data_IF_264433831313
#
_entry.id   IF_264433831313
#
_cell.length_a   1.000
_cell.length_b   1.000
_cell.length_c   1.000
_cell.angle_alpha   90.00
_cell.angle_beta   90.00
_cell.angle_gamma   90.00
#
_symmetry.space_group_name_H-M   'P 1'
#
loop_
_entity.id
_entity.type
_entity.pdbx_description
1 polymer ?
#
# COMPACT_ATOMS: atom_id res chain seq x y z
N UNK A 1 37.51 -5.09 34.42
CA UNK A 1 36.46 -4.88 32.38
C UNK A 1 35.66 -4.88 32.83
N UNK A 2 35.25 -3.50 32.52
CA UNK A 2 33.97 -2.79 32.50
C UNK A 2 32.63 -4.06 31.04
N UNK A 3 31.94 -4.77 31.62
CA UNK A 3 31.20 -5.88 30.72
C UNK A 3 30.12 -4.96 30.14
N UNK A 4 30.67 -5.08 28.55
CA UNK A 4 30.25 -4.51 27.57
C UNK A 4 28.82 -5.53 27.34
N UNK A 5 27.52 -4.43 27.56
CA UNK A 5 26.45 -5.10 26.92
C UNK A 5 26.13 -5.23 25.85
N UNK A 6 25.41 -6.54 25.07
CA UNK A 6 24.67 -5.84 23.94
C UNK A 6 23.35 -5.79 24.19
N UNK A 7 22.94 -5.38 23.20
CA UNK A 7 21.21 -5.49 22.74
C UNK A 7 20.62 -6.71 22.51
N UNK A 8 20.16 -7.10 22.80
CA UNK A 8 19.20 -8.32 23.16
C UNK A 8 18.05 -7.90 22.09
N UNK A 9 18.40 -8.45 20.64
CA UNK A 9 17.49 -8.25 19.93
C UNK A 9 16.32 -9.06 19.83
N UNK A 10 15.11 -8.66 19.18
CA UNK A 10 13.96 -9.22 18.99
C UNK A 10 13.49 -9.66 17.93
N UNK A 11 13.62 -11.18 17.76
CA UNK A 11 13.66 -11.67 16.52
C UNK A 11 12.08 -11.83 16.32
N UNK A 12 11.03 -11.55 16.82
CA UNK A 12 9.26 -11.77 16.50
C UNK A 12 9.08 -10.16 16.09
N UNK A 13 9.78 -9.49 15.63
CA UNK A 13 9.39 -7.89 15.48
C UNK A 13 10.16 -7.84 14.35
N UNK A 14 11.62 -7.90 13.85
CA UNK A 14 12.29 -7.93 12.78
C UNK A 14 13.54 -8.79 12.54
N UNK A 15 12.74 -10.34 12.79
CA UNK A 15 14.22 -11.48 12.35
C UNK A 15 13.98 -11.54 11.35
N UNK A 16 14.63 -12.11 10.56
CA UNK A 16 15.61 -12.74 9.40
C UNK A 16 14.48 -12.88 8.25
N UNK A 17 12.68 -13.83 8.55
CA UNK A 17 11.92 -14.08 7.72
C UNK A 17 10.74 -12.88 7.56
N UNK A 18 10.91 -12.17 8.71
CA UNK A 18 10.04 -11.00 8.36
C UNK A 18 10.69 -9.30 7.76
N UNK A 19 11.90 -9.18 7.64
CA UNK A 19 12.71 -8.71 7.31
C UNK A 19 13.18 -8.57 6.07
N UNK A 20 13.10 -10.35 5.27
CA UNK A 20 13.08 -10.77 3.98
C UNK A 20 12.02 -10.83 3.37
N UNK A 21 10.91 -10.70 4.07
CA UNK A 21 9.11 -10.73 3.73
C UNK A 21 8.70 -9.53 2.89
N UNK A 22 9.39 -8.12 4.07
CA UNK A 22 9.28 -7.10 3.79
C UNK A 22 10.41 -6.79 2.44
N UNK A 23 11.51 -7.18 2.21
CA UNK A 23 12.12 -6.98 1.04
C UNK A 23 11.68 -7.59 0.08
N UNK A 24 11.22 -9.15 -0.07
CA UNK A 24 10.04 -9.64 -1.39
C UNK A 24 8.81 -8.70 -2.03
N UNK A 25 8.46 -8.18 -0.58
CA UNK A 25 7.27 -7.50 -1.24
C UNK A 25 7.37 -5.98 -1.92
N UNK A 26 8.40 -5.36 -1.09
CA UNK A 26 9.06 -4.17 -1.78
C UNK A 26 9.49 -4.06 -3.50
N UNK A 27 10.50 -5.35 -3.87
CA UNK A 27 10.65 -5.41 -5.14
C UNK A 27 9.69 -6.53 -5.87
N UNK A 28 8.84 -7.14 -5.36
CA UNK A 28 7.73 -7.13 -6.33
C UNK A 28 6.71 -6.16 -6.49
N UNK A 29 6.30 -5.29 -5.74
CA UNK A 29 5.41 -4.38 -5.72
C UNK A 29 5.94 -3.60 -6.81
N UNK A 30 7.05 -3.48 -7.05
CA UNK A 30 8.38 -2.44 -8.10
C UNK A 30 8.08 -2.95 -9.55
N UNK A 31 8.00 -4.60 -9.42
CA UNK A 31 8.34 -5.42 -10.11
C UNK A 31 6.55 -5.61 -11.13
N UNK A 32 5.73 -6.04 -9.80
CA UNK A 32 4.00 -5.96 -10.42
C UNK A 32 3.56 -4.85 -11.13
N UNK A 33 4.02 -3.36 -11.37
CA UNK A 33 3.87 -2.71 -12.09
C UNK A 33 4.10 -2.83 -13.75
N UNK A 34 5.31 -3.19 -13.90
CA UNK A 34 4.83 -4.26 -15.42
C UNK A 34 3.65 -5.28 -15.61
N UNK A 35 3.27 -5.54 -15.20
CA UNK A 35 2.07 -6.65 -15.11
C UNK A 35 0.72 -5.74 -15.45
N UNK A 36 0.05 -6.63 -16.27
CA UNK A 36 -1.42 -5.21 -16.52
C UNK A 36 -2.23 -6.57 -15.47
N UNK A 37 -2.10 -6.97 -14.54
CA UNK A 37 -3.45 -7.42 -13.50
C UNK A 37 -3.56 -6.89 -12.13
N UNK A 38 -4.06 -5.93 -12.30
CA UNK A 38 -4.18 -5.27 -11.32
C UNK A 38 -4.74 -6.07 -9.76
N UNK A 39 -5.10 -7.02 -9.91
CA UNK A 39 -5.17 -7.55 -9.00
C UNK A 39 -4.49 -8.63 -8.06
N UNK A 40 -3.03 -9.21 -8.76
CA UNK A 40 -1.71 -9.07 -8.20
C UNK A 40 -1.34 -8.10 -7.32
N UNK A 41 -0.97 -7.04 -8.03
CA UNK A 41 -0.18 -5.76 -7.97
C UNK A 41 -1.42 -5.44 -6.40
N UNK A 42 -2.61 -5.60 -6.46
CA UNK A 42 -3.37 -5.44 -5.16
C UNK A 42 -3.17 -6.24 -4.05
N UNK A 43 -3.26 -7.16 -4.17
CA UNK A 43 -2.64 -8.47 -3.15
C UNK A 43 -1.62 -7.74 -2.66
N UNK A 44 -0.09 -7.50 -3.24
CA UNK A 44 0.63 -7.32 -2.44
C UNK A 44 0.42 -6.47 -1.90
N UNK A 45 0.11 -4.70 -2.56
CA UNK A 45 0.05 -3.54 -1.47
C UNK A 45 -0.69 -4.32 -0.33
N UNK A 46 -1.86 -4.77 -0.32
CA UNK A 46 -2.56 -5.31 0.51
C UNK A 46 -1.90 -5.85 1.59
N UNK A 47 -0.81 -6.98 1.04
CA UNK A 47 0.05 -7.45 1.93
C UNK A 47 1.20 -6.76 2.75
N UNK A 48 1.49 -5.95 1.95
CA UNK A 48 2.17 -4.70 2.71
C UNK A 48 1.80 -3.92 3.41
N UNK A 49 0.70 -3.62 3.36
CA UNK A 49 -0.11 -2.72 4.31
C UNK A 49 -0.63 -3.72 5.73
N UNK A 50 -1.30 -4.76 5.32
CA UNK A 50 -1.44 -5.86 6.41
C UNK A 50 -0.03 -6.38 7.62
N UNK A 51 1.06 -6.07 7.11
CA UNK A 51 1.81 -6.55 7.91
C UNK A 51 2.72 -5.29 8.12
N UNK A 52 2.88 -3.96 7.98
CA UNK A 52 3.31 -2.89 7.85
C UNK A 52 2.74 -2.42 9.08
N UNK A 53 1.37 -2.11 8.71
CA UNK A 53 0.19 -2.42 9.96
C UNK A 53 0.56 -3.11 11.52
N UNK A 54 0.76 -4.35 11.42
CA UNK A 54 0.99 -5.52 12.00
C UNK A 54 2.05 -5.01 13.15
N UNK A 55 3.10 -4.53 12.27
CA UNK A 55 4.46 -4.63 12.83
C UNK A 55 4.29 -3.19 13.49
N UNK A 56 3.95 -2.23 12.99
CA UNK A 56 4.14 -1.13 13.66
C UNK A 56 2.77 -1.16 15.12
N UNK A 57 2.04 -1.74 15.15
CA UNK A 57 0.94 -1.91 16.34
C UNK A 57 1.75 -2.72 17.33
N UNK A 58 2.57 -3.46 16.84
CA UNK A 58 3.63 -4.38 17.64
C UNK A 58 4.47 -3.41 18.17
N UNK A 59 4.90 -2.24 17.15
CA UNK A 59 6.14 -0.99 17.98
C UNK A 59 5.51 -0.62 18.87
N UNK A 60 3.70 0.07 18.38
CA UNK A 60 3.72 0.97 19.29
C UNK A 60 2.87 0.50 20.56
N UNK A 61 2.95 -0.99 20.89
CA UNK A 61 2.16 -1.40 21.82
C UNK A 61 3.82 -1.62 22.94
N UNK A 62 4.42 -1.72 22.10
CA UNK A 62 6.28 -1.79 23.29
C UNK A 62 6.63 -0.55 23.76
N UNK A 63 6.56 0.11 22.63
CA UNK A 63 6.81 1.52 23.20
C UNK A 63 5.98 2.65 24.57
N UNK A 64 4.93 1.94 24.30
CA UNK A 64 3.63 1.94 25.27
C UNK A 64 3.85 1.13 26.29
N UNK A 65 4.43 -0.15 26.59
CA UNK A 65 4.62 -0.94 27.81
C UNK A 65 5.89 -1.03 28.42
N UNK A 66 6.73 0.32 27.81
CA UNK A 66 8.12 0.06 27.95
C UNK A 66 8.81 -1.13 27.94
N UNK A 67 8.46 -2.00 27.13
CA UNK A 67 9.21 -3.20 26.34
C UNK A 67 10.73 -2.67 26.17
N UNK A 68 11.61 -3.51 26.44
CA UNK A 68 13.27 -3.09 26.85
C UNK A 68 13.49 -3.48 24.60
N UNK A 69 13.07 -1.98 23.99
CA UNK A 69 13.65 -1.94 22.63
C UNK A 69 14.60 -0.79 23.06
N UNK A 70 16.01 -1.01 22.31
CA UNK A 70 16.70 0.09 21.65
C UNK A 70 16.45 0.50 20.92
N UNK A 71 17.01 1.87 20.78
CA UNK A 71 16.72 3.20 19.28
C UNK A 71 16.96 2.53 18.29
N UNK A 72 18.16 1.74 18.22
CA UNK A 72 18.51 1.01 16.91
C UNK A 72 17.21 0.10 16.46
N UNK A 73 16.82 -0.61 17.42
CA UNK A 73 15.64 -1.45 17.01
C UNK A 73 14.76 -1.02 16.43
N UNK A 74 14.10 0.67 17.28
CA UNK A 74 12.97 1.21 16.54
C UNK A 74 13.30 1.70 15.50
N UNK A 75 14.40 2.14 15.23
CA UNK A 75 14.87 2.57 14.38
C UNK A 75 14.72 1.45 12.61
N UNK A 76 15.56 0.62 13.21
CA UNK A 76 15.19 -0.75 12.41
C UNK A 76 13.66 -0.87 11.94
N UNK A 77 13.26 -1.05 13.13
CA UNK A 77 11.42 -1.12 12.95
C UNK A 77 10.66 -0.36 11.75
N UNK A 78 11.10 1.17 12.28
CA UNK A 78 10.73 2.39 11.56
C UNK A 78 11.26 2.36 10.21
N UNK A 79 12.33 1.91 9.76
CA UNK A 79 12.54 2.06 8.27
C UNK A 79 12.15 0.51 7.93
N UNK A 80 11.62 -0.51 8.55
CA UNK A 80 11.11 -1.38 7.23
C UNK A 80 9.49 -1.36 7.67
N UNK A 81 8.37 -0.55 8.49
CA UNK A 81 7.41 -0.08 8.16
C UNK A 81 6.95 0.69 7.00
N UNK A 82 8.19 2.01 7.19
CA UNK A 82 8.04 3.10 6.69
C UNK A 82 8.93 3.22 4.81
N UNK A 83 9.63 2.23 4.31
CA UNK A 83 10.33 2.22 3.26
C UNK A 83 9.62 2.35 2.19
N UNK A 84 8.20 1.30 1.92
CA UNK A 84 7.78 1.88 0.85
C UNK A 84 6.87 3.13 0.91
N UNK A 85 6.14 3.49 2.29
CA UNK A 85 4.97 4.27 2.22
C UNK A 85 5.44 5.69 2.64
N UNK A 86 7.15 5.55 2.96
CA UNK A 86 7.40 7.09 3.06
C UNK A 86 8.65 7.42 2.28
N UNK A 87 10.05 6.30 1.99
CA UNK A 87 10.85 6.43 1.59
C UNK A 87 10.86 6.02 -0.16
N UNK A 88 9.88 5.50 -1.16
CA UNK A 88 10.05 4.88 -2.04
C UNK A 88 9.19 6.07 -2.71
N UNK A 89 8.22 6.73 -1.95
CA UNK A 89 6.98 7.75 -2.65
C UNK A 89 8.02 8.98 -2.66
N UNK A 90 9.26 9.13 -2.02
CA UNK A 90 9.94 11.06 -2.09
C UNK A 90 10.76 10.90 -3.49
N UNK A 91 10.64 9.71 -4.22
CA UNK A 91 10.93 10.53 -5.90
C UNK A 91 9.69 10.99 -6.34
N UNK A 92 8.63 10.61 -6.02
CA UNK A 92 7.66 10.83 -6.77
C UNK A 92 7.08 12.12 -5.93
N UNK A 93 7.13 12.86 -4.72
CA UNK A 93 7.42 14.00 -4.32
C UNK A 93 7.75 14.89 -5.03
N UNK A 94 9.06 14.78 -5.64
CA UNK A 94 10.01 15.32 -5.53
C UNK A 94 9.65 15.75 -7.07
N UNK A 95 9.10 14.75 -7.92
CA UNK A 95 8.40 14.66 -9.52
C UNK A 95 7.89 15.79 -9.85
N UNK A 96 6.68 15.43 -8.64
CA UNK A 96 5.36 16.17 -8.73
C UNK A 96 5.67 17.87 -8.96
N UNK A 97 6.68 18.00 -7.47
CA UNK A 97 7.10 19.45 -7.35
C UNK A 97 7.45 19.80 -8.53
N UNK A 98 8.76 19.06 -9.27
CA UNK A 98 9.26 19.49 -10.21
C UNK A 98 8.61 19.92 -11.51
N UNK A 99 7.41 19.17 -11.66
CA UNK A 99 6.51 19.19 -12.77
C UNK A 99 5.30 20.51 -12.63
N UNK A 100 5.58 21.23 -11.53
CA UNK A 100 4.70 22.28 -10.81
C UNK A 100 3.23 21.11 -10.69
N UNK A 101 2.90 20.01 -10.43
CA UNK A 101 1.62 19.14 -10.37
C UNK A 101 0.55 19.12 -11.69
N UNK A 102 1.58 19.36 -12.71
CA UNK A 102 0.97 19.29 -13.61
C UNK A 102 0.61 18.03 -14.50
N UNK A 103 -0.97 17.67 -14.75
CA UNK A 103 -1.35 16.52 -14.18
C UNK A 103 -0.95 15.62 -15.42
N UNK A 104 -0.51 15.95 -16.52
CA UNK A 104 -0.25 15.63 -17.77
C UNK A 104 1.43 14.66 -17.38
N UNK A 105 2.22 15.66 -16.74
CA UNK A 105 3.34 14.63 -16.10
C UNK A 105 3.38 14.26 -14.89
N UNK A 106 2.42 13.45 -14.36
CA UNK A 106 1.98 12.81 -12.71
C UNK A 106 2.50 11.31 -13.02
N UNK A 107 3.32 10.64 -12.35
CA UNK A 107 3.40 9.47 -12.48
C UNK A 107 2.82 8.60 -11.49
N UNK A 108 1.69 9.66 -11.18
CA UNK A 108 0.83 9.08 -9.97
C UNK A 108 -0.78 8.48 -10.33
N UNK A 109 -0.35 8.51 -11.99
CA UNK A 109 -1.31 7.78 -12.71
C UNK A 109 -1.43 6.21 -12.70
N UNK A 110 -0.85 5.51 -12.08
CA UNK A 110 -0.62 4.22 -11.27
C UNK A 110 -2.15 3.65 -10.41
N UNK A 111 -2.43 4.99 -9.61
CA UNK A 111 -3.59 4.73 -8.62
C UNK A 111 -4.99 4.92 -9.53
N UNK A 112 -4.37 5.58 -10.34
CA UNK A 112 -5.87 6.36 -11.54
C UNK A 112 -6.40 5.30 -12.80
N UNK A 113 -5.09 4.00 -12.64
CA UNK A 113 -5.00 3.54 -13.87
C UNK A 113 -5.75 2.00 -13.28
N UNK A 114 -5.64 1.77 -12.03
CA UNK A 114 -6.01 0.49 -11.45
C UNK A 114 -7.87 0.67 -11.19
N UNK A 115 -8.22 1.81 -11.67
CA UNK A 115 -9.76 1.92 -11.88
C UNK A 115 -10.25 2.29 -10.31
N UNK A 116 -9.95 2.66 -9.61
CA UNK A 116 -10.23 3.14 -8.03
C UNK A 116 -10.92 4.28 -8.23
N UNK A 117 -10.51 5.69 -9.35
CA UNK A 117 -11.07 6.41 -9.07
C UNK A 117 -12.49 6.48 -10.25
N UNK A 118 -12.74 5.85 -10.62
CA UNK A 118 -13.74 5.44 -12.28
C UNK A 118 -15.04 4.43 -11.93
N UNK A 119 -14.37 3.52 -10.38
CA UNK A 119 -15.63 2.64 -10.14
C UNK A 119 -16.11 3.33 -8.88
N UNK A 120 -16.78 4.49 -8.98
CA UNK A 120 -17.32 4.96 -8.18
C UNK A 120 -18.64 4.27 -7.34
N UNK A 121 -18.76 3.01 -7.44
CA UNK A 121 -19.74 2.33 -6.56
C UNK A 121 -18.71 1.63 -5.47
N UNK A 122 -17.94 0.99 -5.31
CA UNK A 122 -17.01 0.69 -4.22
C UNK A 122 -16.29 1.42 -3.29
N UNK A 123 -16.49 1.43 -2.07
CA UNK A 123 -16.38 1.55 -0.98
C UNK A 123 -14.84 1.49 -0.28
N UNK A 124 -14.21 -0.07 -0.91
CA UNK A 124 -13.10 -0.16 -0.63
C UNK A 124 -12.01 0.52 -0.96
N UNK A 125 -12.10 1.38 -2.02
CA UNK A 125 -10.69 2.25 -2.42
C UNK A 125 -10.58 3.59 -1.30
N UNK A 126 -11.95 3.84 -0.83
CA UNK A 126 -11.56 4.86 -0.26
C UNK A 126 -11.10 4.63 0.98
N UNK A 127 -12.01 3.20 1.70
CA UNK A 127 -11.74 2.84 2.61
C UNK A 127 -9.87 2.67 3.20
N UNK A 128 -9.64 1.76 2.18
CA UNK A 128 -8.04 1.55 1.89
C UNK A 128 -6.83 3.11 2.19
N UNK A 129 -7.44 3.72 0.95
CA UNK A 129 -6.94 4.90 1.41
C UNK A 129 -6.77 5.91 2.37
N UNK A 130 -8.19 5.92 3.09
CA UNK A 130 -7.96 6.29 4.02
C UNK A 130 -6.92 5.79 5.27
N UNK A 131 -6.89 4.38 5.38
CA UNK A 131 -6.38 3.28 6.16
C UNK A 131 -5.18 3.67 5.85
N UNK A 132 -4.61 3.81 4.71
CA UNK A 132 -3.08 3.69 4.16
C UNK A 132 -2.43 5.15 4.90
N UNK A 133 -3.33 6.33 4.19
CA UNK A 133 -2.94 7.62 4.95
C UNK A 133 -3.15 7.74 6.52
N UNK A 134 -3.85 7.02 7.37
CA UNK A 134 -3.51 6.78 8.85
C UNK A 134 -2.27 6.39 9.14
N UNK A 135 -1.67 5.25 8.65
CA UNK A 135 -0.64 4.66 8.95
C UNK A 135 0.25 5.45 8.51
N UNK A 136 0.51 5.85 7.52
CA UNK A 136 1.76 7.09 6.81
C UNK A 136 1.28 8.36 7.84
N UNK A 137 0.56 8.79 8.65
CA UNK A 137 0.78 9.89 9.20
C UNK A 137 0.91 9.60 10.67
N UNK A 138 0.69 8.45 11.43
CA UNK A 138 1.25 7.77 12.35
C UNK A 138 2.48 7.26 12.29
N UNK A 139 2.98 6.95 11.43
CA UNK A 139 4.31 6.76 11.40
C UNK A 139 5.58 8.07 11.35
N UNK A 140 4.46 9.04 10.58
CA UNK A 140 5.58 10.32 9.98
C UNK A 140 5.61 10.57 11.71
N UNK A 141 4.42 10.27 12.65
CA UNK A 141 4.03 10.92 13.88
C UNK A 141 5.74 10.48 14.85
N UNK A 142 5.72 9.04 15.09
CA UNK A 142 6.52 8.18 15.48
C UNK A 142 7.63 8.27 15.25
N UNK A 143 8.08 9.03 13.83
CA UNK A 143 9.84 9.03 13.16
C UNK A 143 10.11 10.45 13.95
N UNK A 144 9.10 11.39 13.72
CA UNK A 144 9.77 12.85 14.42
C UNK A 144 9.70 13.15 16.15
N UNK A 145 9.26 12.00 16.63
CA UNK A 145 8.89 11.59 17.64
C UNK A 145 10.42 11.02 17.96
N UNK A 146 10.91 9.72 17.45
CA UNK A 146 11.87 8.99 17.35
C UNK A 146 13.14 10.27 17.49
N UNK A 147 13.47 11.45 16.17
CA UNK A 147 14.23 12.12 15.96
C UNK A 147 14.61 13.41 17.03
N UNK A 148 12.95 13.71 17.30
CA UNK A 148 13.45 15.01 18.30
C UNK A 148 13.45 14.46 19.83
N UNK A 149 12.86 13.65 20.18
CA UNK A 149 12.99 13.39 21.84
C UNK A 149 13.39 11.88 22.48
N UNK A 150 12.79 10.54 21.43
CA UNK A 150 12.86 9.58 21.33
C UNK A 150 14.43 8.68 21.30
N UNK A 151 14.88 9.13 21.11
CA UNK A 151 16.72 8.69 20.57
C UNK A 151 17.35 8.79 22.19
N UNK A 152 17.14 10.01 22.90
CA UNK A 152 17.60 10.55 23.99
C UNK A 152 16.84 10.11 25.13
N UNK A 153 15.69 9.61 25.26
CA UNK A 153 14.66 9.46 26.17
C UNK A 153 15.99 7.73 26.55
N UNK A 154 16.02 8.19 27.90
CA UNK A 154 16.49 7.17 28.87
C UNK A 154 15.99 6.00 29.25
N UNK A 155 14.57 5.58 28.50
CA UNK A 155 13.79 4.61 28.47
C UNK A 155 14.45 3.66 27.59
N UNK A 156 14.94 4.08 26.02
CA UNK A 156 15.61 3.63 24.83
C UNK A 156 17.21 3.32 25.36
N UNK A 157 17.81 4.00 26.14
CA UNK A 157 19.44 4.29 26.20
C UNK A 157 19.82 3.44 27.51
N UNK A 158 18.87 3.12 28.19
CA UNK A 158 19.01 2.40 29.55
C UNK A 158 18.57 0.69 29.52
N UNK A 159 18.48 0.73 28.83
CA UNK A 159 17.87 -0.86 27.90
C UNK A 159 18.79 -1.65 27.74
N UNK A 160 19.82 -1.55 27.86
CA UNK A 160 20.77 -2.35 27.88
C UNK A 160 21.15 -2.59 28.96
N UNK A 161 21.21 -4.48 28.93
CA UNK A 161 21.25 -5.59 30.05
C UNK A 161 22.49 -6.19 29.57
N UNK A 162 23.48 -6.30 30.54
CA UNK A 162 24.16 -7.68 30.69
C UNK A 162 23.78 -8.89 31.13
N UNK A 163 24.65 -9.99 30.34
CA UNK A 163 23.77 -11.30 30.62
C UNK A 163 23.38 -11.50 32.00
N UNK A 164 24.14 -10.88 32.75
CA UNK A 164 23.66 -11.46 34.62
C UNK A 164 22.01 -10.57 34.70
N UNK A 165 21.27 -9.54 33.96
CA UNK A 165 20.21 -8.64 34.21
C UNK A 165 20.63 -7.66 34.62
N UNK A 166 21.98 -6.93 34.82
CA UNK A 166 22.20 -5.66 35.53
C UNK A 166 21.94 -4.46 34.69
N UNK A 167 22.20 -3.36 34.73
CA UNK A 167 21.81 -2.39 34.35
C UNK A 167 23.17 -1.54 33.70
N UNK A 168 23.65 -1.49 32.50
CA UNK A 168 24.87 -1.29 32.26
C UNK A 168 24.88 -0.08 30.56
N UNK A 169 26.26 0.09 30.87
CA UNK A 169 26.56 1.51 30.18
C UNK A 169 26.12 0.94 28.50
N UNK A 170 25.00 1.61 27.65
CA UNK A 170 25.15 0.92 26.13
C UNK A 170 25.98 0.96 25.35
N UNK A 171 26.30 0.69 24.68
CA UNK A 171 27.37 0.88 23.49
C UNK A 171 26.69 1.43 22.46
N UNK A 172 27.30 2.83 22.18
CA UNK A 172 26.84 3.79 21.20
C UNK A 172 26.01 3.48 19.86
N UNK A 173 24.95 3.73 20.07
CA UNK A 173 24.09 3.08 19.08
C UNK A 173 24.36 3.59 17.51
N UNK A 174 24.43 3.47 16.64
CA UNK A 174 25.06 3.83 15.26
C UNK A 174 23.38 3.45 14.15
N UNK A 175 23.16 4.60 13.42
CA UNK A 175 22.17 4.45 12.39
C UNK A 175 22.83 4.38 10.88
N UNK A 176 22.48 4.07 9.73
CA UNK A 176 22.57 4.43 8.06
C UNK A 176 22.51 5.48 7.64
N UNK A 177 23.95 5.94 7.71
CA UNK A 177 24.13 7.50 6.62
C UNK A 177 25.54 7.04 5.75
N UNK A 178 25.39 6.03 5.14
CA UNK A 178 25.94 5.39 3.98
C UNK A 178 27.10 5.25 4.70
N UNK A 179 27.47 5.74 5.75
CA UNK A 179 28.90 5.00 7.15
C UNK A 179 28.05 5.09 8.50
N UNK A 180 28.60 4.45 9.15
CA UNK A 180 28.05 4.49 10.88
C UNK A 180 27.75 5.91 11.05
N UNK A 181 26.47 6.10 11.49
CA UNK A 181 26.61 7.49 12.08
C UNK A 181 26.02 7.66 13.85
N UNK A 182 26.14 8.17 14.32
CA UNK A 182 25.44 8.03 15.64
C UNK A 182 24.35 8.44 15.80
N UNK A 183 23.24 7.68 16.38
CA UNK A 183 21.73 7.68 16.43
C UNK A 183 21.75 9.19 17.25
N UNK A 184 22.34 9.18 18.72
CA UNK A 184 23.04 10.54 19.65
C UNK A 184 22.87 11.67 18.66
N UNK A 185 23.64 11.87 17.95
CA UNK A 185 24.49 13.11 17.48
C UNK A 185 23.48 13.86 16.55
N UNK A 186 23.21 15.28 16.97
CA UNK A 186 22.74 16.03 16.43
C UNK A 186 22.09 16.18 14.77
N UNK A 187 23.19 16.23 14.62
CA UNK A 187 23.50 16.47 13.06
C UNK A 187 22.41 15.37 11.84
N UNK A 188 22.81 14.12 12.74
CA UNK A 188 22.23 12.79 11.88
C UNK A 188 20.53 12.97 12.27
N UNK A 189 20.11 13.30 13.72
CA UNK A 189 18.83 13.75 13.81
C UNK A 189 18.24 14.66 13.39
N UNK A 190 19.07 16.01 13.08
CA UNK A 190 18.92 16.89 12.22
C UNK A 190 18.27 16.25 10.59
N UNK A 191 18.62 15.72 10.28
CA UNK A 191 19.42 15.07 8.84
C UNK A 191 17.99 14.27 8.31
N UNK A 192 17.53 13.48 9.34
CA UNK A 192 16.42 12.48 9.28
C UNK A 192 15.36 13.12 10.02
N UNK A 193 15.32 14.17 10.52
CA UNK A 193 14.14 14.86 10.73
C UNK A 193 13.78 15.83 9.59
N UNK A 194 14.48 16.33 8.73
CA UNK A 194 13.85 17.13 7.38
C UNK A 194 13.81 16.26 6.37
N UNK A 195 14.26 14.87 5.99
CA UNK A 195 13.53 14.11 5.25
C UNK A 195 11.99 13.49 5.76
N UNK A 196 11.74 13.52 6.85
CA UNK A 196 10.41 13.56 7.55
C UNK A 196 9.83 14.55 7.05
N UNK A 197 10.02 15.82 7.46
CA UNK A 197 9.17 16.97 7.41
C UNK A 197 8.85 16.82 5.97
N UNK A 198 9.67 16.64 4.39
CA UNK A 198 9.92 16.50 3.23
C UNK A 198 8.77 15.44 2.88
N UNK A 199 8.84 14.49 3.54
CA UNK A 199 7.54 13.16 3.17
C UNK A 199 6.14 13.71 3.69
N UNK A 200 6.33 14.52 4.59
CA UNK A 200 5.05 14.47 5.29
C UNK A 200 4.43 16.04 4.45
N UNK A 201 5.31 16.92 3.90
CA UNK A 201 5.01 18.53 3.43
C UNK A 201 4.65 17.88 1.76
N UNK A 202 5.20 17.06 1.31
CA UNK A 202 4.77 16.45 -0.07
C UNK A 202 3.84 15.66 -0.12
N UNK A 203 3.28 14.62 0.84
CA UNK A 203 1.64 14.12 1.58
C UNK A 203 0.58 15.03 1.75
N UNK A 204 0.57 15.88 2.36
CA UNK A 204 -0.34 17.08 2.37
C UNK A 204 -0.40 18.00 1.02
N UNK A 205 0.80 18.47 0.74
CA UNK A 205 0.63 19.16 -0.89
C UNK A 205 -0.28 18.26 -2.26
N UNK A 206 0.06 16.73 -2.13
CA UNK A 206 -0.26 15.68 -2.55
C UNK A 206 -2.02 15.41 -2.47
N UNK A 207 -2.12 16.08 -1.35
CA UNK A 207 -4.02 15.23 -0.57
C UNK A 207 -4.64 16.95 -1.40
N UNK A 208 -3.37 17.88 -0.60
CA UNK A 208 -4.88 19.18 -1.23
C UNK A 208 -5.09 19.53 -2.88
N UNK A 209 -3.88 19.04 -3.74
CA UNK A 209 -3.73 18.60 -4.95
C UNK A 209 -4.93 17.82 -5.28
N UNK A 210 -4.88 17.05 -4.90
CA UNK A 210 -6.06 15.78 -5.51
C UNK A 210 -7.35 16.20 -5.13
N UNK A 211 -7.65 17.14 -3.52
CA UNK A 211 -8.62 17.65 -3.54
C UNK A 211 -9.56 18.65 -4.27
N UNK A 212 -8.50 18.86 -5.22
CA UNK A 212 -8.72 20.14 -6.09
C UNK A 212 -8.67 21.04 -5.65
N UNK A 213 -8.10 21.52 -4.60
CA UNK A 213 -8.01 22.91 -4.37
C UNK A 213 -6.54 23.52 -5.12
N UNK A 214 -6.03 23.15 -6.06
CA UNK A 214 -4.78 22.93 -6.65
C UNK A 214 -4.93 23.38 -8.08
N UNK A 215 -5.98 22.59 -8.60
CA UNK A 215 -6.10 21.99 -9.99
C UNK A 215 -7.23 22.66 -10.89
N UNK A 216 -8.02 23.35 -10.23
CA UNK A 216 -9.71 23.27 -10.47
C UNK A 216 -9.81 24.25 -12.16
N UNK A 217 -9.33 24.78 -12.58
CA UNK A 217 -9.40 25.82 -14.07
C UNK A 217 -8.57 24.96 -15.13
N UNK A 218 -8.14 23.90 -14.56
CA UNK A 218 -7.06 23.62 -16.12
C UNK A 218 -8.26 22.34 -17.03
N UNK A 219 -9.07 21.95 -16.08
CA UNK A 219 -10.03 20.67 -16.34
C UNK A 219 -11.42 21.20 -17.26
N UNK A 220 -11.48 22.35 -17.16
CA UNK A 220 -12.23 23.13 -17.81
C UNK A 220 -12.28 23.43 -18.94
N UNK A 221 -10.65 23.48 -19.78
CA UNK A 221 -10.30 24.01 -20.78
C UNK A 221 -9.83 22.32 -21.67
N UNK A 222 -9.39 21.65 -20.90
CA UNK A 222 -9.83 20.10 -21.58
C UNK A 222 -10.61 18.90 -22.34
N UNK A 223 -11.78 19.64 -21.80
CA UNK A 223 -12.72 18.63 -22.69
C UNK A 223 -13.24 19.71 -24.03
N UNK A 224 -12.46 21.22 -24.00
CA UNK A 224 -12.79 21.55 -25.85
C UNK A 224 -12.04 21.04 -27.00
N UNK A 225 -10.95 20.12 -26.30
CA UNK A 225 -9.70 19.58 -27.34
C UNK A 225 -9.49 18.32 -27.32
N UNK A 226 -10.79 17.75 -27.46
CA UNK A 226 -11.38 16.35 -28.31
C UNK A 226 -11.72 16.27 -29.29
N UNK A 227 -11.28 16.70 -30.41
CA UNK A 227 -10.61 16.39 -31.27
C UNK A 227 -9.28 15.97 -32.38
N UNK A 228 -8.48 16.38 -31.40
CA UNK A 228 -6.67 15.96 -31.60
C UNK A 228 -6.24 15.24 -31.19
N UNK A 229 -7.67 13.79 -31.11
CA UNK A 229 -6.91 12.37 -29.87
C UNK A 229 -6.20 11.70 -30.28
N UNK A 230 -5.94 11.18 -31.59
CA UNK A 230 -5.43 9.97 -31.91
C UNK A 230 -3.95 10.15 -31.50
N UNK A 231 -3.52 11.28 -32.38
CA UNK A 231 -1.55 11.69 -32.64
C UNK A 231 -1.34 11.59 -31.00
N UNK A 232 -1.84 12.25 -30.15
CA UNK A 232 -2.06 12.57 -28.35
C UNK A 232 -2.02 11.17 -28.09
N UNK A 233 -2.69 10.55 -28.45
CA UNK A 233 -2.92 8.92 -27.85
C UNK A 233 -1.44 8.42 -28.00
N UNK A 234 -0.82 8.24 -29.03
CA UNK A 234 0.02 7.68 -29.36
C UNK A 234 1.71 8.93 -28.07
N UNK A 235 1.33 9.72 -28.53
CA UNK A 235 2.59 10.57 -27.79
C UNK A 235 2.44 10.07 -25.94
N UNK A 236 0.95 10.03 -25.78
CA UNK A 236 0.63 9.98 -24.39
C UNK A 236 1.33 8.68 -24.00
N UNK A 237 1.13 7.31 -24.87
CA UNK A 237 1.60 6.08 -24.57
C UNK A 237 2.99 6.32 -24.28
N UNK A 238 3.52 6.65 -25.08
CA UNK A 238 5.20 6.74 -24.83
C UNK A 238 5.74 7.68 -23.85
N UNK A 239 4.87 8.37 -23.48
CA UNK A 239 5.38 9.27 -22.69
C UNK A 239 5.57 8.44 -21.24
N UNK A 240 4.20 7.67 -20.52
CA UNK A 240 3.74 6.68 -19.75
C UNK A 240 4.46 5.97 -19.93
N UNK A 241 4.96 5.21 -20.61
CA UNK A 241 6.24 3.63 -20.58
C UNK A 241 7.63 5.09 -20.01
N UNK A 242 7.85 5.85 -20.47
CA UNK A 242 9.31 6.66 -19.44
C UNK A 242 8.99 6.82 -18.46
N UNK A 243 7.84 7.61 -18.17
CA UNK A 243 7.70 7.50 -16.54
C UNK A 243 7.53 5.99 -16.02
N UNK A 244 6.89 5.27 -16.39
CA UNK A 244 6.90 4.31 -15.63
C UNK A 244 8.29 3.61 -15.12
N UNK A 245 9.45 3.53 -16.49
CA UNK A 245 10.66 3.21 -16.66
C UNK A 245 11.56 4.12 -15.58
N UNK A 246 11.16 5.81 -15.71
CA UNK A 246 11.94 6.10 -14.52
C UNK A 246 11.43 6.06 -13.11
N UNK A 247 10.47 5.84 -12.71
CA UNK A 247 9.58 5.86 -11.45
C UNK A 247 10.40 3.85 -11.16
N UNK A 248 10.40 2.94 -12.24
CA UNK A 248 10.71 2.01 -11.55
C UNK A 248 12.34 1.96 -11.15
N UNK A 249 12.72 2.51 -11.86
CA UNK A 249 14.22 2.82 -12.02
C UNK A 249 14.82 3.57 -10.70
N UNK A 250 13.90 4.56 -9.95
CA UNK A 250 13.89 5.25 -9.18
C UNK A 250 13.97 4.53 -7.73
N UNK A 251 12.59 3.59 -7.77
CA UNK A 251 12.26 2.54 -6.57
C UNK A 251 13.27 1.58 -7.25
N UNK A 252 13.69 1.05 -7.94
CA UNK A 252 14.69 -0.43 -7.88
C UNK A 252 16.11 0.62 -7.32
N UNK A 253 16.70 1.53 -7.27
CA UNK A 253 17.55 2.34 -6.46
C UNK A 253 17.55 2.61 -5.30
N UNK A 254 16.32 3.11 -4.61
CA UNK A 254 15.63 3.30 -3.28
C UNK A 254 15.67 2.75 -2.14
N UNK A 255 15.04 1.39 -3.11
CA UNK A 255 15.24 0.06 -1.96
C UNK A 255 16.17 -0.68 -1.68
N UNK A 256 17.13 -0.75 -2.43
CA UNK A 256 18.40 -1.66 -1.76
C UNK A 256 18.94 -0.77 -0.85
N UNK A 257 19.21 0.69 -1.39
CA UNK A 257 19.67 1.70 -0.05
C UNK A 257 18.81 1.58 1.25
N UNK A 258 17.40 1.18 0.79
CA UNK A 258 17.04 1.10 2.41
C UNK A 258 17.01 -0.50 3.16
N UNK A 259 17.41 -1.30 2.34
CA UNK A 259 17.59 -2.35 2.84
C UNK A 259 19.31 -2.37 3.80
N UNK A 260 20.15 -1.83 2.09
CA UNK A 260 21.24 -1.26 3.21
C UNK A 260 20.88 -1.00 4.35
N UNK A 261 20.56 0.13 4.39
CA UNK A 261 19.88 0.75 6.00
C UNK A 261 19.73 -0.29 7.19
N UNK A 262 18.75 -1.03 6.77
CA UNK A 262 18.47 -2.03 7.95
C UNK A 262 19.39 -3.30 8.01
N UNK A 263 19.93 -3.62 7.52
CA UNK A 263 21.08 -4.94 7.41
C UNK A 263 22.67 -4.00 8.49
N UNK A 264 22.61 -2.69 7.48
CA UNK A 264 24.02 -2.29 8.41
C UNK A 264 23.68 -1.86 9.68
N UNK A 265 22.92 -1.36 9.89
CA UNK A 265 22.20 -0.76 11.23
C UNK A 265 22.04 -2.13 12.13
N UNK A 266 22.00 -3.13 11.65
CA UNK A 266 21.55 -4.32 12.25
C UNK A 266 23.16 -4.78 12.42
N UNK A 267 23.77 -4.70 11.74
CA UNK A 267 25.62 -5.33 11.67
C UNK A 267 26.31 -4.18 12.51
N UNK A 268 26.36 -3.31 12.44
CA UNK A 268 26.75 -1.99 12.76
C UNK A 268 26.58 -1.88 14.93
N UNK A 269 25.42 -2.55 15.42
CA UNK A 269 24.81 -2.35 16.40
C UNK A 269 24.99 -4.11 17.43
N UNK A 270 25.76 -4.91 16.38
CA UNK A 270 25.84 -6.38 16.33
C UNK A 270 24.85 -6.87 17.25
N UNK A 271 23.80 -6.55 16.93
CA UNK A 271 22.10 -7.41 17.66
C UNK A 271 21.97 -8.77 17.22
N UNK A 272 22.20 -9.50 18.18
CA UNK A 272 22.00 -11.31 18.39
C UNK A 272 20.99 -11.65 18.09
N UNK A 273 20.84 -12.87 17.66
CA UNK A 273 19.63 -13.55 17.76
C UNK A 273 18.30 -13.64 16.50
N UNK A 274 18.95 -12.20 15.54
CA UNK A 274 18.05 -11.70 14.81
C UNK A 274 18.14 -11.92 12.91
N UNK A 275 19.58 -13.00 13.04
CA UNK A 275 19.65 -13.77 11.77
C UNK A 275 18.57 -15.18 11.45
N UNK A 276 18.25 -15.46 12.53
CA UNK A 276 17.06 -17.01 12.73
C UNK A 276 16.43 -16.52 12.16
N UNK A 277 15.61 -17.76 11.22
CA UNK A 277 14.34 -17.65 11.13
C UNK A 277 13.42 -18.95 11.55
N UNK A 278 13.35 -19.06 13.07
CA UNK A 278 12.82 -20.49 13.94
C UNK A 278 11.88 -19.94 14.52
N UNK A 279 10.95 -19.40 14.23
CA UNK A 279 9.45 -18.59 14.67
C UNK A 279 8.55 -18.92 13.26
N UNK A 280 7.06 -19.24 13.93
CA UNK A 280 6.03 -19.38 12.96
C UNK A 280 5.83 -17.90 12.63
N UNK A 281 5.64 -17.04 13.32
CA UNK A 281 5.53 -15.27 13.24
C UNK A 281 6.35 -14.78 12.35
N UNK A 282 7.86 -15.43 11.80
CA UNK A 282 8.43 -14.82 10.67
C UNK A 282 8.55 -15.65 9.47
N UNK A 283 7.84 -17.06 9.56
CA UNK A 283 7.85 -18.36 8.44
C UNK A 283 6.67 -17.59 7.62
N UNK A 284 5.41 -17.37 8.14
CA UNK A 284 4.04 -17.36 7.84
C UNK A 284 4.20 -15.85 6.90
N UNK A 285 5.27 -14.44 7.47
CA UNK A 285 4.85 -13.39 6.62
C UNK A 285 6.10 -13.62 5.17
N UNK A 286 7.08 -14.40 5.57
CA UNK A 286 7.94 -14.98 4.93
C UNK A 286 8.00 -15.99 3.43
N UNK A 287 6.52 -16.86 3.83
CA UNK A 287 5.89 -17.92 2.70
C UNK A 287 5.20 -16.93 1.95
N UNK A 288 4.31 -16.07 2.54
CA UNK A 288 3.04 -15.47 1.77
C UNK A 288 3.81 -14.26 0.42
N UNK A 289 4.89 -13.70 0.86
CA UNK A 289 5.51 -13.19 0.38
C UNK A 289 6.71 -13.18 -0.73
N UNK A 290 7.07 -14.54 -0.74
CA UNK A 290 7.75 -15.58 -1.50
C UNK A 290 7.35 -15.79 -2.73
N UNK A 291 5.68 -16.89 -2.55
CA UNK A 291 4.65 -17.14 -3.14
C UNK A 291 4.05 -15.73 -3.97
N UNK A 292 3.87 -14.72 -3.46
CA UNK A 292 3.48 -13.73 -4.23
C UNK A 292 4.13 -12.82 -5.10
N UNK A 293 5.64 -12.98 -4.99
CA UNK A 293 6.65 -12.41 -5.77
C UNK A 293 6.62 -13.52 -6.71
N UNK A 294 7.18 -14.68 -6.37
CA UNK A 294 7.00 -16.00 -7.71
C UNK A 294 5.99 -15.55 -8.43
N UNK A 295 4.77 -15.64 -8.33
CA UNK A 295 3.74 -15.34 -9.00
C UNK A 295 3.74 -14.11 -10.34
N UNK A 296 4.21 -12.78 -9.75
CA UNK A 296 5.28 -11.41 -10.46
C UNK A 296 6.10 -12.08 -10.93
N UNK A 297 7.11 -12.96 -10.92
CA UNK A 297 8.23 -13.23 -11.40
C UNK A 297 7.85 -13.97 -12.73
N UNK A 298 6.85 -15.35 -12.84
CA UNK A 298 6.31 -16.00 -13.49
C UNK A 298 5.91 -15.15 -14.46
N UNK A 299 4.37 -14.25 -14.30
CA UNK A 299 3.51 -13.44 -14.63
C UNK A 299 4.37 -12.62 -15.51
N UNK A 300 5.49 -11.58 -15.23
CA UNK A 300 6.36 -11.17 -15.60
C UNK A 300 7.64 -12.10 -17.58
N UNK A 301 7.92 -12.94 -16.88
CA UNK A 301 8.49 -13.68 -17.85
C UNK A 301 7.56 -14.28 -18.75
N UNK A 302 6.48 -14.56 -18.61
CA UNK A 302 5.40 -14.70 -19.37
C UNK A 302 4.86 -13.81 -20.64
N UNK A 303 5.08 -12.79 -20.24
CA UNK A 303 4.85 -11.31 -20.75
C UNK A 303 6.31 -10.85 -21.61
N UNK A 304 7.23 -11.51 -20.83
CA UNK A 304 8.58 -11.25 -21.52
C UNK A 304 8.47 -12.18 -23.26
N UNK A 305 8.17 -13.73 -22.80
CA UNK A 305 8.23 -14.25 -23.59
C UNK A 305 7.10 -14.56 -24.36
N UNK A 306 5.95 -13.38 -24.97
CA UNK A 306 5.35 -13.26 -25.68
C UNK A 306 4.40 -14.38 -25.64
N UNK A 307 4.00 -15.03 -24.17
CA UNK A 307 3.19 -15.92 -24.05
C UNK A 307 2.05 -15.58 -23.01
N UNK A 308 2.07 -13.90 -22.83
CA UNK A 308 0.76 -13.17 -22.30
C UNK A 308 -0.86 -13.25 -22.60
N UNK A 309 -1.40 -14.21 -21.51
CA UNK A 309 -3.29 -14.78 -22.19
C UNK A 309 -3.53 -13.73 -22.22
N UNK A 310 -3.40 -12.51 -21.92
CA UNK A 310 -4.41 -11.34 -22.06
C UNK A 310 -4.46 -10.42 -23.15
N UNK A 311 -3.20 -11.22 -23.81
CA UNK A 311 -3.29 -10.14 -25.42
C UNK A 311 -4.59 -10.25 -26.57
N UNK A 312 -5.11 -11.40 -26.22
CA UNK A 312 -6.44 -11.83 -27.20
C UNK A 312 -7.53 -10.94 -26.93
N UNK A 313 -7.77 -10.04 -25.48
CA UNK A 313 -8.84 -9.60 -25.38
C UNK A 313 -8.64 -7.79 -25.60
N UNK A 314 -7.34 -7.26 -25.75
CA UNK A 314 -7.62 -5.73 -26.08
C UNK A 314 -7.30 -5.89 -27.83
N UNK A 315 -7.33 -6.80 -28.48
CA UNK A 315 -7.61 -6.57 -29.95
C UNK A 315 -8.91 -6.73 -30.21
N UNK A 316 -10.08 -7.17 -29.61
CA UNK A 316 -11.16 -7.62 -29.77
C UNK A 316 -12.25 -6.00 -29.36
N UNK A 317 -11.76 -4.85 -28.17
CA UNK A 317 -12.46 -3.94 -28.35
C UNK A 317 -11.72 -2.53 -29.23
N UNK A 318 -10.52 -3.02 -30.15
CA UNK A 318 -10.13 -2.01 -31.45
C UNK A 318 -11.11 -2.45 -32.19
N UNK A 319 -11.42 -3.33 -32.75
CA UNK A 319 -12.40 -3.61 -33.41
C UNK A 319 -13.71 -3.14 -33.69
N UNK A 320 -13.99 -3.46 -32.35
CA UNK A 320 -15.63 -3.09 -32.41
C UNK A 320 -15.84 -1.12 -32.30
N UNK A 321 -14.70 -0.70 -31.70
CA UNK A 321 -14.56 0.92 -31.85
C UNK A 321 -14.62 1.34 -33.66
N UNK A 322 -14.14 0.67 -34.09
CA UNK A 322 -14.37 1.00 -35.67
C UNK A 322 -15.22 0.91 -36.71
N UNK A 323 -16.03 -0.47 -35.71
CA UNK A 323 -17.44 -1.01 -36.88
C UNK A 323 -18.69 -0.07 -36.31
N UNK A 324 -18.46 0.61 -34.61
CA UNK A 324 -19.72 1.27 -34.65
C UNK A 324 -19.78 2.84 -35.17
N UNK A 325 -18.55 3.14 -35.53
CA UNK A 325 -19.02 4.65 -36.00
C UNK A 325 -19.72 4.74 -37.55
N UNK A 326 -20.04 3.69 -38.01
CA UNK A 326 -20.90 3.66 -39.34
C UNK A 326 -22.17 3.03 -39.34
N UNK A 327 -22.48 3.41 -38.47
CA UNK A 327 -24.22 3.88 -38.01
C UNK A 327 -24.70 5.21 -37.96
N UNK A 328 -24.86 5.65 -39.06
CA UNK A 328 -25.91 7.36 -38.75
C UNK A 328 -27.07 6.91 -38.23
N UNK A 329 -27.51 7.26 -36.92
CA UNK A 329 -28.98 7.61 -36.83
C UNK A 329 -29.13 8.63 -36.61
N UNK A 330 -29.86 8.75 -38.05
CA UNK A 330 -30.79 10.36 -38.65
C UNK A 330 -32.06 10.12 -37.90
N UNK A 331 -32.00 10.48 -36.23
CA UNK A 331 -33.41 11.05 -35.50
C UNK A 331 -33.62 12.27 -34.86
N UNK A 332 -35.12 12.69 -35.64
CA UNK A 332 -35.11 14.17 -35.25
C UNK A 332 -35.59 14.09 -33.94
N UNK A 333 -35.57 15.49 -33.58
CA UNK A 333 -36.32 15.63 -32.19
C UNK A 333 -38.01 15.92 -32.43
N UNK A 334 -38.65 15.53 -31.77
CA UNK A 334 -39.74 15.68 -31.51
C UNK A 334 -40.61 16.13 -29.93
N UNK A 335 -40.94 17.19 -29.76
CA UNK A 335 -41.40 18.02 -28.91
C UNK A 335 -42.35 16.80 -28.10
N UNK A 336 -42.32 17.65 -26.45
CA UNK A 336 -43.45 18.08 -25.81
C UNK A 336 -43.70 17.06 -24.39
N UNK A 337 -43.77 17.50 -23.49
CA UNK A 337 -44.81 18.10 -22.32
C UNK A 337 -44.29 17.87 -21.26
N UNK A 338 -44.25 19.02 -20.43
CA UNK A 338 -43.90 19.24 -18.95
C UNK A 338 -45.63 18.73 -18.00
N UNK A 339 -44.79 18.25 -16.91
CA UNK A 339 -46.35 17.58 -16.04
C UNK A 339 -45.66 18.16 -14.85
N UNK A 340 -46.75 19.15 -14.46
CA UNK A 340 -46.66 19.70 -13.30
C UNK A 340 -47.15 18.90 -11.89
N UNK A 341 -46.01 18.62 -10.94
CA UNK A 341 -46.08 18.17 -9.51
C UNK A 341 -46.75 18.80 -8.64
N UNK A 342 -47.74 18.71 -7.92
CA UNK A 342 -48.51 18.77 -6.80
C UNK A 342 -47.83 18.33 -5.57
N UNK A 343 -47.79 19.15 -4.48
CA UNK A 343 -47.69 19.28 -3.42
C UNK A 343 -48.72 18.15 -2.45
N UNK A 344 -48.38 17.14 -1.68
CA UNK A 344 -49.20 16.11 -0.53
C UNK A 344 -48.06 15.78 0.54
N UNK A 345 -48.14 16.85 1.62
CA UNK A 345 -48.57 16.58 2.86
C UNK A 345 -48.01 15.15 3.63
N UNK A 346 -47.68 16.24 5.15
CA UNK A 346 -47.55 15.49 6.23
C UNK A 346 -47.81 13.98 6.43
N UNK A 347 -46.78 13.50 7.09
CA UNK A 347 -46.58 11.95 8.33
C UNK A 347 -45.60 12.33 9.33
N UNK A 348 -46.18 12.37 10.43
CA UNK A 348 -45.63 12.66 11.60
C UNK A 348 -44.48 11.29 12.17
N UNK A 349 -44.00 11.72 12.96
CA UNK A 349 -42.82 10.50 13.79
C UNK A 349 -43.14 9.87 14.68
N UNK A 350 -42.84 8.67 14.85
CA UNK A 350 -42.91 7.39 15.46
C UNK A 350 -41.82 7.65 16.51
N UNK A 351 -42.60 7.32 17.86
CA UNK A 351 -41.51 7.04 19.03
C UNK A 351 -41.26 6.05 19.15
N UNK A 352 -40.25 5.58 19.77
CA UNK A 352 -39.26 4.27 20.50
C UNK A 352 -39.74 3.92 21.80
N UNK A 353 -40.57 2.94 21.94
CA UNK A 353 -40.56 2.71 23.51
C UNK A 353 -39.55 1.23 23.84
N UNK A 354 -39.10 0.93 25.22
CA UNK A 354 -38.17 0.49 25.82
C UNK A 354 -38.57 -0.90 26.42
N UNK A 355 -37.37 -1.76 26.42
CA UNK A 355 -37.07 -2.80 27.31
C UNK A 355 -37.89 -4.06 27.32
N UNK A 356 -36.34 -4.97 26.72
CA UNK A 356 -36.43 -6.13 27.99
C UNK A 356 -35.10 -6.93 28.13
N UNK A 357 -34.70 -6.67 29.10
CA UNK A 357 -33.30 -8.27 29.18
C UNK A 357 -34.08 -9.23 29.92
N UNK A 358 -33.30 -10.21 28.93
CA UNK A 358 -33.90 -11.87 29.60
C UNK A 358 -32.44 -12.72 29.20
N UNK A 359 -32.30 -13.05 30.34
CA UNK A 359 -31.35 -14.20 30.65
C UNK A 359 -31.17 -15.97 30.16
N UNK A 360 -30.42 -16.11 30.68
CA UNK A 360 -30.25 -18.05 30.73
C UNK A 360 -30.79 -18.80 28.88
N UNK A 361 -29.74 -19.69 29.17
CA UNK A 361 -28.53 -20.49 29.60
C UNK A 361 -28.46 -21.99 28.70
N UNK A 362 -27.71 -22.52 28.76
CA UNK A 362 -26.89 -23.93 28.20
C UNK A 362 -27.57 -24.56 27.24
N UNK A 363 -25.99 -25.15 26.16
CA UNK A 363 -26.40 -27.06 26.81
C UNK A 363 -26.61 -27.18 25.10
N UNK A 364 -25.45 -27.91 24.69
CA UNK A 364 -25.72 -29.38 23.31
C UNK A 364 -26.63 -29.35 23.06
N UNK A 365 -26.21 -30.38 21.69
CA UNK A 365 -26.81 -31.11 21.17
C UNK A 365 -25.78 -31.77 19.58
N UNK A 366 -25.43 -32.94 19.07
CA UNK A 366 -24.68 -33.15 18.17
C UNK A 366 -25.45 -33.72 16.64
N UNK A 367 -25.11 -34.79 16.08
CA UNK A 367 -25.69 -34.44 14.28
C UNK A 367 -26.68 -35.39 14.06
N UNK A 368 -27.38 -34.75 12.67
CA UNK A 368 -28.17 -36.11 12.15
C UNK A 368 -27.56 -36.18 10.34
N UNK A 369 -27.24 -36.89 10.33
CA UNK A 369 -27.36 -37.45 8.47
C UNK A 369 -29.10 -37.55 8.11
N UNK A 370 -29.34 -37.27 7.06
CA UNK A 370 -30.45 -38.22 6.57
C UNK A 370 -30.39 -37.76 5.36
N UNK A 371 -30.98 -38.82 4.12
CA UNK A 371 -30.71 -38.32 2.71
C UNK A 371 -31.87 -38.49 1.96
N UNK A 372 -31.88 -38.00 0.49
CA UNK A 372 -32.65 -38.39 -0.87
C UNK A 372 -34.08 -38.14 -0.88
N UNK A 373 -34.34 -37.51 -2.09
CA UNK A 373 -35.45 -37.64 -2.94
C UNK A 373 -35.71 -36.92 -3.95
N UNK A 374 -36.10 -37.27 -5.07
CA UNK A 374 -35.46 -36.91 -6.77
C UNK A 374 -36.59 -36.79 -7.39
N UNK A 375 -35.99 -35.99 -8.38
CA UNK A 375 -36.57 -36.11 -10.46
C UNK A 375 -37.98 -35.01 -10.77
N UNK A 376 -38.12 -34.20 -11.52
CA UNK A 376 -38.24 -34.39 -13.06
C UNK A 376 -38.29 -33.01 -13.63
N UNK A 377 -38.76 -32.68 -15.11
CA UNK A 377 -37.88 -32.13 -15.94
C UNK A 377 -38.67 -30.53 -16.33
N UNK A 378 -37.30 -30.14 -17.10
CA UNK A 378 -37.62 -28.95 -18.51
C UNK A 378 -38.72 -29.00 -19.35
N UNK A 379 -39.09 -27.74 -19.47
CA UNK A 379 -38.65 -27.28 -21.09
C UNK A 379 -38.20 -25.61 -21.20
N UNK A 380 -36.88 -25.84 -21.50
CA UNK A 380 -36.75 -24.65 -23.20
C UNK A 380 -37.20 -23.39 -22.86
N UNK A 381 -35.73 -22.30 -23.59
CA UNK A 381 -35.71 -20.97 -24.23
C UNK A 381 -34.72 -20.52 -24.23
N UNK A 382 -33.94 -20.01 -25.52
CA UNK A 382 -33.24 -19.09 -25.80
C UNK A 382 -32.03 -19.08 -25.56
N UNK A 383 -31.12 -19.42 -26.52
CA UNK A 383 -29.72 -19.00 -27.36
C UNK A 383 -29.61 -17.71 -26.87
N UNK A 384 -28.14 -17.38 -26.16
CA UNK A 384 -27.11 -16.35 -26.08
C UNK A 384 -26.26 -17.09 -26.12
N UNK A 385 -25.10 -16.24 -26.51
CA UNK A 385 -23.42 -16.91 -27.03
C UNK A 385 -23.01 -17.26 -26.19
N UNK A 386 -21.75 -18.14 -26.09
CA UNK A 386 -20.89 -18.56 -25.23
C UNK A 386 -19.79 -17.86 -24.92
N UNK A 387 -19.57 -18.00 -23.32
CA UNK A 387 -18.31 -16.90 -22.48
C UNK A 387 -17.26 -18.11 -23.24
N UNK A 388 -15.91 -17.16 -23.10
CA UNK A 388 -15.00 -17.56 -22.99
C UNK A 388 -14.60 -19.19 -21.89
N UNK A 389 -14.54 -19.90 -22.90
CA UNK A 389 -13.72 -21.14 -21.95
C UNK A 389 -12.40 -21.01 -21.58
N UNK A 390 -12.02 -20.84 -20.24
CA UNK A 390 -10.86 -21.18 -20.08
C UNK A 390 -10.40 -22.41 -19.99
N UNK A 391 -9.19 -22.69 -20.32
CA UNK A 391 -8.37 -24.12 -20.09
C UNK A 391 -6.88 -23.09 -19.87
#
# INVERSE_FOLDING_TARGET
MRSTCAVVGKPEFYGVGIRASFYLLWFGMTLARWIWDPTLFLLLLSTHFIFASGVFVGLVISLATLTVLSAAEVYVLLLLVSAFSCYVRLPYYIWRVATIFRPDLDCGFYYHHLGFRDRGDMAGPYVFGVAETGLLMSLIGTHLWLWSSGVDSNALYANGRAADGSVCELQKQVGFAFKPGDLASTGFRAFNAVIIFAVAGGTVVTALADAGWIASEAESRSRRRRRRRRERRKMRDARLELLRKLQTTCDMTVTPIIVSAVELTIYWNDIPNVNTANTTAQLIPLFLSLVLTTMVVVQLGLIIAGLSPNDSCRYQEEGNEQEEVSIHYTSRPIFSSAIPITPSSTASPIVPDPVTLGSVATSDSSPSEGPDGPSVPDPTHHSRDPPCSYT
#
